data_IF_530999765950
#
_entry.id   IF_530999765950
#
_cell.length_a   1.000
_cell.length_b   1.000
_cell.length_c   1.000
_cell.angle_alpha   90.00
_cell.angle_beta   90.00
_cell.angle_gamma   90.00
#
_symmetry.space_group_name_H-M   'P 1'
#
loop_
_entity.id
_entity.type
_entity.pdbx_description
1 polymer ?
#
# COMPACT_ATOMS: atom_id res chain seq x y z
N UNK A 1 -1.89 22.33 -5.15
CA UNK A 1 -1.56 20.90 -4.36
C UNK A 1 -1.32 21.66 -3.14
N UNK A 2 -1.96 21.38 -1.70
CA UNK A 2 -1.92 20.95 -0.32
C UNK A 2 -0.55 21.07 -0.02
N UNK A 3 0.42 21.74 0.95
CA UNK A 3 1.92 21.24 1.40
C UNK A 3 1.67 20.45 2.07
N UNK A 4 0.51 19.80 2.19
CA UNK A 4 0.19 18.20 2.89
C UNK A 4 0.34 17.20 2.12
N UNK A 5 0.14 16.89 0.90
CA UNK A 5 0.19 16.37 0.12
C UNK A 5 1.81 16.24 -0.66
N UNK A 6 2.60 17.59 -0.86
CA UNK A 6 3.59 17.34 -1.22
C UNK A 6 4.95 16.53 0.29
N UNK A 7 4.36 16.39 1.64
CA UNK A 7 4.61 16.20 2.59
C UNK A 7 4.52 14.68 2.63
N UNK A 8 3.30 14.29 1.98
CA UNK A 8 2.97 13.05 2.07
C UNK A 8 4.07 11.93 0.37
N UNK A 9 3.82 13.02 -0.13
CA UNK A 9 4.68 12.33 -1.37
C UNK A 9 6.46 11.88 -1.32
N UNK A 10 6.70 13.05 -0.17
CA UNK A 10 8.17 13.07 -0.19
C UNK A 10 8.34 11.90 1.22
N UNK A 11 6.89 11.80 2.18
CA UNK A 11 7.56 10.60 3.02
C UNK A 11 6.97 9.60 2.26
N UNK A 12 6.27 9.19 1.57
CA UNK A 12 6.39 8.07 0.91
C UNK A 12 7.84 7.69 0.08
N UNK A 13 7.85 8.41 -0.73
CA UNK A 13 9.18 8.32 -1.28
C UNK A 13 10.45 8.45 -0.54
N UNK A 14 10.66 8.88 0.43
CA UNK A 14 11.60 8.63 1.39
C UNK A 14 11.85 7.27 2.29
N UNK A 15 9.89 6.75 2.69
CA UNK A 15 9.94 5.46 3.17
C UNK A 15 10.40 4.62 2.30
N UNK A 16 9.69 4.65 0.79
CA UNK A 16 10.09 3.70 -0.44
C UNK A 16 12.09 3.51 -0.39
N UNK A 17 12.60 4.66 -0.79
CA UNK A 17 14.04 4.72 -0.67
C UNK A 17 14.60 3.91 0.54
N UNK A 18 14.15 4.42 1.75
CA UNK A 18 14.45 3.33 2.72
C UNK A 18 14.49 1.75 2.96
N UNK A 19 13.15 1.64 2.24
CA UNK A 19 13.07 0.21 2.24
C UNK A 19 13.69 -0.68 1.50
N UNK A 20 13.97 0.11 0.10
CA UNK A 20 14.34 -0.38 -1.25
C UNK A 20 16.30 -0.32 -0.60
N UNK A 21 16.63 0.26 0.09
CA UNK A 21 17.79 0.39 0.93
C UNK A 21 17.98 -0.86 1.50
N UNK A 22 17.09 -0.95 2.64
CA UNK A 22 16.69 -1.97 3.63
C UNK A 22 17.42 -3.46 2.98
N UNK A 23 16.47 -3.43 2.34
CA UNK A 23 16.52 -5.12 1.02
C UNK A 23 18.00 -5.15 0.49
N UNK A 24 18.64 -4.26 0.13
CA UNK A 24 20.33 -4.37 -0.23
C UNK A 24 21.15 -4.69 0.87
N UNK A 25 21.19 -4.25 1.94
CA UNK A 25 21.84 -4.11 2.87
C UNK A 25 21.59 -5.37 4.19
N UNK A 26 20.02 -5.56 4.24
CA UNK A 26 19.91 -6.73 5.33
C UNK A 26 19.75 -7.87 4.30
N UNK A 27 19.11 -8.02 3.39
CA UNK A 27 18.43 -9.22 2.90
C UNK A 27 17.08 -9.45 3.50
N UNK A 28 16.14 -10.17 2.96
CA UNK A 28 15.08 -10.94 3.47
C UNK A 28 15.15 -12.89 3.74
N UNK A 29 15.35 -12.98 4.87
CA UNK A 29 15.34 -14.14 5.29
C UNK A 29 13.47 -14.87 5.46
N UNK A 30 13.10 -14.86 4.41
CA UNK A 30 11.68 -15.43 4.34
C UNK A 30 12.10 -17.15 5.27
N UNK A 31 11.21 -17.21 6.42
CA UNK A 31 11.11 -18.01 6.86
C UNK A 31 10.59 -19.52 6.41
N UNK A 32 9.99 -19.64 5.51
CA UNK A 32 9.70 -20.76 4.68
C UNK A 32 9.92 -20.80 3.17
N UNK A 33 11.00 -21.26 2.97
CA UNK A 33 11.68 -21.97 1.25
C UNK A 33 12.49 -20.88 0.59
N UNK A 34 13.31 -21.17 0.87
CA UNK A 34 14.94 -20.90 -0.03
C UNK A 34 15.18 -19.41 -0.30
N UNK A 35 16.57 -19.24 -1.22
CA UNK A 35 16.39 -17.72 -2.09
C UNK A 35 15.82 -17.53 -2.81
N UNK A 36 14.93 -16.80 -2.83
CA UNK A 36 13.35 -16.29 -3.47
C UNK A 36 14.67 -14.70 -4.05
N UNK A 37 14.57 -14.78 -5.29
CA UNK A 37 15.06 -13.84 -5.87
C UNK A 37 14.34 -12.53 -5.44
N UNK A 38 15.14 -11.30 -4.25
CA UNK A 38 14.58 -10.26 -3.99
C UNK A 38 14.10 -9.13 -5.01
N UNK A 39 12.80 -9.27 -5.21
CA UNK A 39 12.65 -8.10 -6.15
C UNK A 39 12.26 -6.63 -5.57
N UNK A 40 12.44 -5.88 -6.33
CA UNK A 40 12.68 -4.43 -5.57
C UNK A 40 11.49 -3.70 -4.60
N UNK A 41 10.38 -4.74 -4.76
CA UNK A 41 8.97 -3.95 -4.15
C UNK A 41 8.67 -5.12 -3.08
N UNK A 42 10.09 -6.29 -2.61
CA UNK A 42 9.33 -6.88 -1.84
C UNK A 42 9.49 -6.68 -0.60
N UNK A 43 10.16 -5.58 0.21
CA UNK A 43 9.59 -4.89 0.85
C UNK A 43 8.36 -4.17 1.73
N UNK A 44 7.68 -4.21 0.22
CA UNK A 44 6.25 -3.12 0.66
C UNK A 44 5.49 -4.43 0.18
N UNK A 45 5.57 -6.23 -0.58
CA UNK A 45 4.73 -6.88 -0.14
C UNK A 45 4.75 -8.33 0.93
N UNK A 46 4.82 -7.61 1.93
CA UNK A 46 4.82 -8.44 3.32
C UNK A 46 3.10 -8.48 3.85
N UNK A 47 3.10 -9.18 4.71
CA UNK A 47 1.92 -9.84 5.68
C UNK A 47 0.69 -9.57 5.01
N UNK A 48 -0.54 -9.08 5.42
CA UNK A 48 -1.42 -9.01 4.09
C UNK A 48 -1.41 -8.47 2.66
N UNK A 49 -0.67 -8.04 1.81
CA UNK A 49 0.25 -7.75 0.93
C UNK A 49 -0.52 -9.39 0.31
N UNK A 50 -0.02 -10.56 0.75
CA UNK A 50 0.23 -11.57 0.50
C UNK A 50 -1.25 -11.71 0.24
N UNK A 51 -2.25 -11.80 0.87
CA UNK A 51 -3.81 -11.95 1.22
C UNK A 51 -4.34 -11.22 -0.10
N UNK A 52 -4.18 -9.82 -0.29
CA UNK A 52 -4.65 -9.45 -1.44
C UNK A 52 -4.07 -9.44 -2.49
N UNK A 53 -2.57 -9.89 -2.57
CA UNK A 53 -2.41 -10.43 -3.90
C UNK A 53 -3.00 -11.47 -4.44
N UNK A 54 -3.04 -12.65 -3.54
CA UNK A 54 -3.84 -13.81 -3.44
C UNK A 54 -5.29 -13.90 -4.29
N UNK A 55 -6.18 -12.94 -3.76
CA UNK A 55 -7.20 -12.40 -4.03
C UNK A 55 -7.51 -11.40 -5.31
N UNK A 56 -6.36 -10.72 -5.73
CA UNK A 56 -6.23 -10.29 -6.76
C UNK A 56 -5.96 -11.25 -7.82
N UNK A 57 -5.31 -11.92 -7.51
CA UNK A 57 -4.60 -13.06 -9.07
C UNK A 57 -5.64 -14.32 -9.05
N UNK A 58 -6.33 -15.04 -7.91
CA UNK A 58 -6.97 -16.23 -7.73
C UNK A 58 -8.18 -16.07 -7.62
N UNK A 59 -8.67 -14.89 -6.98
CA UNK A 59 -10.16 -14.42 -6.26
C UNK A 59 -10.18 -14.69 -4.68
N UNK A 60 -11.65 -14.82 -4.77
CA UNK A 60 -11.57 -15.26 -3.04
C UNK A 60 -12.06 -16.81 -2.92
N UNK A 61 -11.84 -17.56 -1.58
CA UNK A 61 -11.14 -18.98 -1.19
C UNK A 61 -11.53 -19.13 0.02
N UNK A 62 -12.76 -20.16 0.84
CA UNK A 62 -13.18 -20.02 2.10
C UNK A 62 -13.02 -21.51 2.19
N UNK A 63 -12.06 -21.80 3.40
CA UNK A 63 -11.69 -22.72 3.87
C UNK A 63 -12.68 -23.30 5.23
N UNK A 64 -13.61 -23.68 5.97
CA UNK A 64 -13.73 -23.93 7.14
C UNK A 64 -12.77 -23.89 8.21
N UNK A 65 -12.47 -23.74 9.07
CA UNK A 65 -11.59 -24.12 10.26
C UNK A 65 -10.20 -23.70 10.19
N UNK A 66 -9.51 -22.70 8.83
CA UNK A 66 -8.86 -21.94 8.55
C UNK A 66 -9.01 -21.00 7.94
N UNK A 67 -7.58 -20.06 8.08
CA UNK A 67 -7.27 -18.72 7.34
C UNK A 67 -8.11 -18.41 6.48
N UNK A 68 -8.68 -17.78 5.64
CA UNK A 68 -9.52 -17.46 4.50
C UNK A 68 -9.24 -16.22 3.80
N UNK A 69 -9.48 -15.76 2.83
CA UNK A 69 -9.48 -14.37 1.93
C UNK A 69 -10.66 -13.73 1.84
N UNK A 70 -11.82 -14.38 2.17
CA UNK A 70 -13.55 -13.96 2.92
C UNK A 70 -13.54 -12.63 3.69
N UNK A 71 -12.49 -13.05 4.72
CA UNK A 71 -12.35 -11.59 5.84
C UNK A 71 -11.98 -10.32 5.26
N UNK A 72 -11.55 -10.36 3.86
CA UNK A 72 -10.83 -8.74 3.34
C UNK A 72 -12.10 -8.55 2.65
N UNK A 73 -11.81 -6.51 2.78
CA UNK A 73 -12.56 -6.16 1.99
C UNK A 73 -12.29 -6.05 0.09
N UNK A 74 -13.58 -6.16 -0.66
CA UNK A 74 -12.96 -5.97 -1.64
C UNK A 74 -12.82 -4.74 -2.63
N UNK A 75 -13.00 -4.02 -2.39
CA UNK A 75 -12.32 -2.81 -3.26
C UNK A 75 -11.25 -2.83 -3.38
N UNK A 76 -10.31 -3.46 -2.36
CA UNK A 76 -8.69 -3.24 -2.78
C UNK A 76 -8.10 -3.89 -3.58
N UNK A 77 -8.50 -4.99 -3.74
CA UNK A 77 -7.89 -6.33 -4.70
C UNK A 77 -8.60 -5.93 -5.97
N UNK A 78 -9.61 -5.68 -6.00
CA UNK A 78 -10.50 -5.61 -6.85
C UNK A 78 -9.89 -4.36 -8.30
N UNK A 79 -9.39 -3.32 -7.50
CA UNK A 79 -8.87 -2.51 -7.99
C UNK A 79 -6.67 -2.94 -8.30
N UNK A 80 -6.53 -3.49 -7.46
CA UNK A 80 -5.11 -4.49 -8.00
C UNK A 80 -5.56 -5.17 -9.08
N UNK A 81 -6.06 -6.05 -9.30
CA UNK A 81 -6.86 -6.79 -10.41
C UNK A 81 -6.84 -5.99 -11.57
N UNK A 82 -7.98 -4.95 -11.73
CA UNK A 82 -7.76 -4.34 -12.64
C UNK A 82 -6.71 -3.07 -13.55
N UNK A 83 -5.61 -3.00 -12.18
CA UNK A 83 -4.83 -2.32 -12.52
C UNK A 83 -3.94 -3.34 -13.02
N UNK A 84 -3.76 -4.97 -12.52
CA UNK A 84 -3.10 -5.89 -12.75
C UNK A 84 -3.40 -6.44 -14.55
N UNK A 85 -3.96 -5.79 -15.32
CA UNK A 85 -4.11 -6.39 -16.55
C UNK A 85 -2.96 -4.94 -17.45
N UNK A 86 -2.30 -4.18 -16.69
CA UNK A 86 -1.08 -3.10 -17.07
C UNK A 86 0.21 -3.20 -16.73
N UNK A 87 0.26 -3.85 -15.28
CA UNK A 87 1.26 -3.93 -14.55
C UNK A 87 1.38 -5.13 -13.46
N UNK A 88 2.37 -5.58 -12.79
CA UNK A 88 2.45 -6.60 -11.92
C UNK A 88 1.54 -6.10 -10.98
N UNK A 89 0.65 -7.27 -10.54
CA UNK A 89 -0.22 -7.12 -8.92
C UNK A 89 0.52 -6.37 -8.04
N UNK A 90 1.70 -6.76 -7.39
CA UNK A 90 2.61 -6.82 -6.63
C UNK A 90 2.68 -5.19 -6.61
N UNK A 91 2.78 -4.34 -8.12
CA UNK A 91 2.91 -2.79 -7.90
C UNK A 91 2.02 -2.60 -8.06
N UNK A 92 0.79 -3.33 -8.67
CA UNK A 92 -0.41 -2.44 -8.35
C UNK A 92 -0.67 -2.36 -7.02
N UNK A 93 -0.79 -2.74 -6.21
CA UNK A 93 -1.00 -2.68 -4.85
C UNK A 93 0.03 -1.67 -4.01
N UNK A 94 0.98 -1.53 -4.47
CA UNK A 94 1.90 -0.12 -3.74
C UNK A 94 1.27 1.26 -4.89
N UNK A 95 1.17 1.54 -6.36
CA UNK A 95 0.05 2.30 -6.46
C UNK A 95 -1.19 2.37 -5.67
N UNK A 96 -2.04 1.51 -5.70
CA UNK A 96 -3.34 2.05 -5.08
C UNK A 96 -2.83 2.59 -3.70
N UNK A 97 -2.26 1.88 -2.74
CA UNK A 97 -1.81 2.34 -1.45
C UNK A 97 -1.25 3.57 -1.24
N UNK A 98 -0.43 4.48 -2.33
CA UNK A 98 0.04 5.52 -2.48
C UNK A 98 -0.91 6.41 -2.91
N UNK A 99 -1.67 6.13 -3.84
CA UNK A 99 -2.75 6.95 -4.36
C UNK A 99 -3.89 7.12 -3.38
N UNK A 100 -4.24 6.18 -2.48
CA UNK A 100 -5.06 6.30 -1.62
C UNK A 100 -4.79 7.19 0.01
N UNK A 101 -3.73 7.20 -0.09
CA UNK A 101 -2.73 7.80 1.26
C UNK A 101 -3.02 9.48 0.74
N UNK A 102 -2.59 9.58 -0.63
CA UNK A 102 -2.41 11.02 -1.02
C UNK A 102 -3.95 11.45 -1.04
N UNK A 103 -4.93 10.67 -1.70
CA UNK A 103 -6.32 11.13 -1.69
C UNK A 103 -6.84 11.07 -0.23
N UNK A 104 -6.98 10.77 0.98
CA UNK A 104 -7.19 10.64 1.95
C UNK A 104 -6.50 11.99 2.75
N UNK A 105 -5.43 12.36 2.41
CA UNK A 105 -4.74 13.45 2.90
C UNK A 105 -5.15 14.22 2.51
N UNK A 106 -5.71 14.46 0.94
CA UNK A 106 -6.70 15.60 0.24
C UNK A 106 -7.81 16.16 0.72
N UNK A 107 -8.41 15.09 0.78
CA UNK A 107 -10.08 15.03 1.30
C UNK A 107 -9.81 15.47 2.90
N UNK A 108 -9.23 14.97 3.59
CA UNK A 108 -8.79 15.22 4.97
C UNK A 108 -8.83 16.75 4.94
N UNK A 109 -7.52 17.29 4.40
CA UNK A 109 -7.10 18.78 3.90
C UNK A 109 -8.13 19.80 3.71
N UNK A 110 -8.75 19.42 2.89
CA UNK A 110 -10.61 20.00 2.59
C UNK A 110 -11.25 19.86 3.38
N UNK A 111 -11.81 19.03 3.92
CA UNK A 111 -12.62 18.90 5.13
C UNK A 111 -12.20 19.65 6.04
N UNK A 112 -10.94 19.61 6.72
CA UNK A 112 -10.37 20.78 7.49
C UNK A 112 -10.60 22.30 7.42
N UNK A 113 -9.49 22.67 6.33
CA UNK A 113 -10.49 24.05 5.59
C UNK A 113 -11.77 24.49 5.66
N UNK A 114 -12.72 23.64 5.45
CA UNK A 114 -14.21 23.86 5.47
C UNK A 114 -14.62 24.09 6.80
N UNK A 115 -13.88 23.74 8.09
CA UNK A 115 -14.33 23.90 9.64
C UNK A 115 -13.68 24.69 10.42
N UNK A 116 -12.35 24.77 10.18
CA UNK A 116 -11.34 25.09 10.87
C UNK A 116 -10.40 26.66 10.32
N UNK A 117 -10.48 27.05 11.59
CA UNK A 117 -9.51 28.56 11.03
C UNK A 117 -7.64 27.99 10.32
N UNK A 118 -7.66 28.84 9.26
CA UNK A 118 -6.51 28.54 8.47
C UNK A 118 -5.16 28.07 9.55
N UNK A 119 -4.94 28.48 10.74
CA UNK A 119 -3.75 27.93 11.33
C UNK A 119 -3.94 26.40 12.20
N UNK A 120 -5.35 26.70 12.63
CA UNK A 120 -5.67 25.33 13.05
C UNK A 120 -5.84 24.03 11.98
N UNK A 121 -5.93 24.25 10.45
CA UNK A 121 -6.29 24.04 9.75
C UNK A 121 -4.60 23.08 9.23
N UNK A 122 -3.62 24.11 9.00
CA UNK A 122 -2.36 23.21 8.97
C UNK A 122 -1.39 22.32 10.05
N UNK A 123 -2.34 22.63 11.09
CA UNK A 123 -1.09 22.40 12.09
C UNK A 123 -2.38 20.93 12.30
N UNK A 124 -3.35 20.44 11.80
CA UNK A 124 -4.13 18.96 11.77
C UNK A 124 -3.58 18.08 10.72
N UNK A 125 -2.45 18.31 9.94
CA UNK A 125 -1.91 17.88 8.29
C UNK A 125 -0.16 17.46 8.90
#
# INVERSE_FOLDING_TARGET
MCAATIGYAVIALVLFGAGMLSMRWFGVAHHHSGPVPHGFVDAWNRWDASWYRRIATSGYSYLPGHQSTVAFFPAYPLVMRALGAVMRVSVAGIVVTVASGAAAIALFSLWTRRFLDVRTSVLAL
#
